data_IF_690346328978
#
_entry.id   IF_690346328978
#
_cell.length_a   1.000
_cell.length_b   1.000
_cell.length_c   1.000
_cell.angle_alpha   90.00
_cell.angle_beta   90.00
_cell.angle_gamma   90.00
#
_symmetry.space_group_name_H-M   'P 1'
#
loop_
_entity.id
_entity.type
_entity.pdbx_description
1 polymer ?
#
# COMPACT_ATOMS: atom_id res chain seq x y z
N UNK A 1 -0.70 -14.55 -30.86
CA UNK A 1 -0.19 -13.32 -30.26
C UNK A 1 -0.53 -13.06 -28.95
N UNK A 2 0.20 -13.26 -27.94
CA UNK A 2 0.23 -12.57 -26.42
C UNK A 2 1.29 -12.84 -25.58
N UNK A 3 2.32 -12.47 -26.18
CA UNK A 3 3.66 -12.99 -25.08
C UNK A 3 4.09 -11.92 -24.42
N UNK A 4 3.60 -10.11 -25.25
CA UNK A 4 4.16 -9.01 -24.28
C UNK A 4 4.02 -8.84 -22.93
N UNK A 5 3.05 -8.84 -22.61
CA UNK A 5 2.27 -8.66 -20.94
C UNK A 5 3.01 -9.73 -20.12
N UNK A 6 3.33 -11.25 -20.43
CA UNK A 6 3.73 -11.78 -19.30
C UNK A 6 5.67 -11.36 -18.39
N UNK A 7 6.08 -11.10 -19.41
CA UNK A 7 7.75 -10.48 -18.77
C UNK A 7 7.81 -9.84 -17.87
N UNK A 8 7.20 -8.55 -18.51
CA UNK A 8 6.54 -7.25 -17.93
C UNK A 8 6.12 -7.49 -16.35
N UNK A 9 5.50 -8.43 -16.11
CA UNK A 9 4.85 -8.70 -14.73
C UNK A 9 5.50 -9.75 -14.30
N UNK A 10 6.52 -10.79 -14.65
CA UNK A 10 7.53 -11.64 -14.08
C UNK A 10 8.56 -10.58 -13.21
N UNK A 11 8.75 -9.71 -14.19
CA UNK A 11 9.66 -8.36 -14.40
C UNK A 11 9.72 -7.81 -12.75
N UNK A 12 8.14 -7.54 -12.92
CA UNK A 12 8.01 -6.49 -11.86
C UNK A 12 7.82 -7.13 -10.32
N UNK A 13 7.31 -8.96 -10.99
CA UNK A 13 7.38 -9.68 -9.43
C UNK A 13 8.83 -9.99 -8.58
N UNK A 14 9.56 -10.00 -9.81
CA UNK A 14 10.96 -10.34 -9.55
C UNK A 14 11.85 -9.07 -8.40
N UNK A 15 11.74 -8.40 -9.43
CA UNK A 15 12.30 -6.76 -8.67
C UNK A 15 11.01 -6.39 -7.31
N UNK A 16 9.78 -6.71 -7.72
CA UNK A 16 9.48 -6.65 -5.96
C UNK A 16 9.94 -7.61 -4.70
N UNK A 17 10.23 -8.88 -5.43
CA UNK A 17 10.64 -9.71 -4.50
C UNK A 17 12.10 -9.71 -3.70
N UNK A 18 13.04 -9.12 -4.95
CA UNK A 18 14.31 -8.50 -4.65
C UNK A 18 14.58 -7.53 -3.71
N UNK A 19 13.83 -6.75 -3.34
CA UNK A 19 13.81 -5.37 -2.52
C UNK A 19 13.57 -5.77 -1.30
N UNK A 20 14.25 -5.16 -0.45
CA UNK A 20 14.25 -5.68 1.01
C UNK A 20 13.36 -4.56 1.91
N UNK A 21 12.84 -3.75 0.83
CA UNK A 21 11.87 -2.54 1.68
C UNK A 21 10.50 -3.12 1.09
N UNK A 22 9.25 -2.86 2.30
CA UNK A 22 7.62 -2.91 2.26
C UNK A 22 7.30 -2.53 0.90
N UNK A 23 6.59 -2.31 -0.15
CA UNK A 23 6.57 -2.04 -1.07
C UNK A 23 4.67 -2.47 -1.24
N UNK A 24 4.00 -1.32 -1.45
CA UNK A 24 2.39 -1.40 -1.54
C UNK A 24 2.40 -0.34 -2.57
N UNK A 25 1.15 -1.28 -3.59
CA UNK A 25 0.33 -0.03 -5.17
C UNK A 25 -0.91 -0.21 -3.90
N UNK A 26 -1.38 1.57 -4.19
CA UNK A 26 -2.93 1.68 -3.74
C UNK A 26 -3.48 2.01 -5.10
N UNK A 27 -4.87 2.29 -5.60
CA UNK A 27 -5.56 2.53 -6.50
C UNK A 27 -6.80 4.08 -5.53
N UNK A 28 -6.41 4.73 -6.49
CA UNK A 28 -7.09 6.12 -5.67
C UNK A 28 -9.07 5.71 -5.99
N UNK A 29 -9.72 5.86 -4.68
CA UNK A 29 -11.27 5.80 -5.26
C UNK A 29 -11.59 7.18 -5.20
N UNK A 30 -12.86 7.53 -5.90
CA UNK A 30 -12.90 9.01 -6.47
C UNK A 30 -14.94 8.99 -6.39
N UNK A 31 -15.03 10.06 -6.11
CA UNK A 31 -16.70 10.19 -5.85
C UNK A 31 -16.46 11.51 -6.31
N UNK A 32 -17.14 11.96 -7.37
CA UNK A 32 -17.11 13.23 -7.77
C UNK A 32 -16.08 13.79 -7.79
N UNK A 33 -15.02 13.22 -8.58
CA UNK A 33 -13.17 13.83 -9.47
C UNK A 33 -12.73 14.07 -7.54
N UNK A 34 -13.26 13.57 -6.31
CA UNK A 34 -12.67 13.79 -5.13
C UNK A 34 -11.87 12.79 -4.98
N UNK A 35 -10.97 12.26 -4.18
CA UNK A 35 -9.71 11.43 -3.74
C UNK A 35 -10.76 11.01 -2.39
N UNK A 36 -11.43 9.74 -2.27
CA UNK A 36 -12.02 9.69 -0.79
C UNK A 36 -11.97 8.66 -0.03
N UNK A 37 -10.76 7.50 -0.98
CA UNK A 37 -9.74 6.64 -0.25
C UNK A 37 -8.79 5.48 -1.04
N UNK A 38 -8.29 5.03 -0.71
CA UNK A 38 -7.19 4.27 -1.76
C UNK A 38 -7.38 2.98 -1.12
N UNK A 39 -7.39 2.02 -2.21
CA UNK A 39 -7.68 0.61 -2.09
C UNK A 39 -6.28 -0.14 -2.48
N UNK A 40 -5.54 -1.26 -1.29
CA UNK A 40 -4.29 -1.64 -1.58
C UNK A 40 -4.78 -2.71 -2.86
N UNK A 41 -3.97 -2.71 -3.83
CA UNK A 41 -4.43 -3.82 -4.78
C UNK A 41 -2.94 -4.60 -4.66
N UNK A 42 -1.37 -4.22 -4.60
CA UNK A 42 -0.63 -5.25 -4.64
C UNK A 42 0.18 -5.17 -3.42
N UNK A 43 1.34 -5.83 -2.67
CA UNK A 43 2.14 -5.63 -2.00
C UNK A 43 2.68 -6.92 -1.90
N UNK A 44 4.11 -6.65 -1.52
CA UNK A 44 5.36 -7.66 -1.33
C UNK A 44 5.05 -8.42 -0.14
N UNK A 45 6.30 -9.29 0.14
CA UNK A 45 6.42 -10.04 1.17
C UNK A 45 6.39 -9.59 2.45
N UNK A 46 7.78 -8.50 2.12
CA UNK A 46 8.04 -7.61 3.25
C UNK A 46 6.86 -6.74 3.56
N UNK A 47 6.17 -6.14 3.11
CA UNK A 47 4.99 -5.43 3.19
C UNK A 47 4.04 -6.02 4.53
N UNK A 48 3.84 -7.80 3.82
CA UNK A 48 2.94 -8.73 4.38
C UNK A 48 3.59 -8.67 5.90
N UNK A 49 4.85 -8.83 6.10
CA UNK A 49 5.74 -9.21 6.93
C UNK A 49 5.58 -7.92 8.18
N UNK A 50 5.77 -6.70 7.58
CA UNK A 50 5.70 -5.35 8.46
C UNK A 50 4.13 -5.27 9.06
N UNK A 51 2.95 -5.77 8.05
CA UNK A 51 1.82 -5.98 9.12
C UNK A 51 0.87 -6.78 9.35
N UNK A 52 2.06 -7.59 9.29
CA UNK A 52 2.29 -9.00 10.09
C UNK A 52 0.53 -9.78 9.65
N UNK A 53 0.17 -9.91 8.09
CA UNK A 53 -0.83 -10.45 7.44
C UNK A 53 -0.57 -10.50 6.21
N UNK A 54 -1.11 -11.93 6.09
CA UNK A 54 -1.33 -12.50 4.66
C UNK A 54 -1.55 -11.65 3.57
N UNK A 55 -1.33 -11.59 2.20
CA UNK A 55 -1.57 -10.87 1.44
C UNK A 55 -3.14 -11.00 1.12
N UNK A 56 -3.59 -11.96 1.22
CA UNK A 56 -5.11 -12.43 0.62
C UNK A 56 -6.30 -11.45 1.93
N UNK A 57 -5.55 -10.97 3.13
CA UNK A 57 -6.54 -10.31 3.74
C UNK A 57 -6.08 -8.79 3.78
N UNK A 58 -5.33 -8.27 3.25
CA UNK A 58 -4.75 -7.05 2.97
C UNK A 58 -5.05 -6.43 1.80
N UNK A 59 -5.06 -7.39 0.57
CA UNK A 59 -5.67 -6.65 -0.94
C UNK A 59 -7.02 -6.44 -0.91
N UNK A 60 -7.27 -5.57 -1.53
CA UNK A 60 -8.85 -5.31 -2.03
C UNK A 60 -9.40 -4.40 -0.52
N UNK A 61 -8.30 -4.26 1.04
CA UNK A 61 -8.83 -3.24 1.67
C UNK A 61 -8.52 -2.09 1.38
N UNK A 62 -8.86 -1.00 2.20
CA UNK A 62 -9.18 0.51 2.28
C UNK A 62 -7.80 1.03 3.41
N UNK A 63 -6.85 2.16 3.06
CA UNK A 63 -5.94 2.56 3.53
C UNK A 63 -6.52 3.32 4.68
N UNK A 64 -7.99 3.54 4.74
CA UNK A 64 -8.67 4.04 5.92
C UNK A 64 -8.75 2.96 6.72
N UNK A 65 -8.99 1.24 6.55
CA UNK A 65 -9.03 0.92 7.56
C UNK A 65 -7.66 -0.40 7.68
N UNK A 66 -6.65 0.03 6.93
CA UNK A 66 -5.40 -0.57 7.65
C UNK A 66 -4.73 0.44 8.31
N UNK A 67 -4.89 1.14 8.64
CA UNK A 67 -3.71 2.34 9.41
C UNK A 67 -4.95 2.79 10.51
N UNK A 68 -4.50 2.70 11.82
CA UNK A 68 -5.09 3.48 12.77
C UNK A 68 -5.11 5.14 12.03
N UNK A 69 -6.04 5.83 12.92
CA UNK A 69 -7.09 7.25 12.61
C UNK A 69 -5.94 8.22 12.19
N UNK A 70 -4.87 7.96 13.40
CA UNK A 70 -4.08 9.68 13.59
C UNK A 70 -2.82 8.99 12.26
N UNK A 71 -2.69 8.20 12.52
CA UNK A 71 -1.53 7.96 11.35
C UNK A 71 -2.03 7.42 9.39
N UNK A 72 -3.40 7.37 9.53
CA UNK A 72 -4.03 7.47 8.65
C UNK A 72 -4.42 9.32 7.99
N UNK A 73 -4.43 10.36 8.84
CA UNK A 73 -4.41 11.63 8.32
C UNK A 73 -3.47 11.86 7.89
N UNK A 74 -1.75 11.44 8.20
CA UNK A 74 -0.88 12.20 7.74
C UNK A 74 -0.63 10.97 6.26
N UNK A 75 -0.70 10.18 6.68
CA UNK A 75 -0.62 9.35 5.09
C UNK A 75 -1.53 9.66 3.72
N UNK A 76 -2.95 9.80 4.29
CA UNK A 76 -3.56 10.01 3.36
C UNK A 76 -3.72 10.99 2.87
N UNK A 77 -3.03 11.99 2.79
CA UNK A 77 -2.45 13.84 2.91
C UNK A 77 -1.45 13.38 1.79
N UNK A 78 -0.41 12.83 2.00
CA UNK A 78 0.40 12.93 1.44
C UNK A 78 0.55 12.05 0.27
N UNK A 79 -0.43 11.06 0.00
CA UNK A 79 -0.78 10.21 -0.63
C UNK A 79 -1.51 10.80 -1.82
N UNK A 80 -2.44 11.76 -1.48
CA UNK A 80 -3.73 12.57 -2.12
C UNK A 80 -2.75 13.65 -3.19
N UNK A 81 -1.74 14.47 -2.06
CA UNK A 81 -1.09 15.21 -3.05
C UNK A 81 -0.22 14.53 -4.23
N UNK A 82 0.29 13.27 -3.81
CA UNK A 82 1.43 12.50 -5.00
C UNK A 82 0.09 12.44 -6.00
N UNK A 83 -1.17 11.73 -5.55
CA UNK A 83 -1.94 11.63 -6.94
C UNK A 83 -2.44 13.03 -7.73
N UNK A 84 -2.55 13.49 -7.01
CA UNK A 84 -2.81 14.95 -7.70
C UNK A 84 -1.58 15.70 -8.63
N UNK A 85 -0.18 15.75 -8.15
CA UNK A 85 0.86 16.67 -8.69
C UNK A 85 1.33 15.88 -9.94
N UNK A 86 1.26 14.25 -9.45
CA UNK A 86 2.31 13.41 -10.15
C UNK A 86 3.89 13.27 -9.70
N UNK A 87 4.51 13.97 -8.40
CA UNK A 87 5.37 14.30 -7.75
C UNK A 87 5.56 13.58 -7.13
N UNK A 88 6.66 12.46 -6.91
CA UNK A 88 6.92 11.44 -5.62
C UNK A 88 7.17 12.56 -4.61
N UNK A 89 7.30 12.04 -3.71
CA UNK A 89 7.84 12.68 -2.05
C UNK A 89 8.21 10.97 -1.19
N UNK A 90 9.00 11.60 -0.71
CA UNK A 90 9.58 10.89 0.41
C UNK A 90 10.06 11.32 1.93
N UNK A 91 8.96 10.72 2.65
CA UNK A 91 9.07 11.38 3.89
C UNK A 91 8.78 9.91 5.30
N UNK A 92 9.01 10.47 6.71
CA UNK A 92 8.83 9.13 7.47
C UNK A 92 7.76 9.87 8.61
N UNK A 93 7.00 8.91 8.96
CA UNK A 93 6.03 8.80 9.65
C UNK A 93 6.38 7.93 11.05
N UNK A 94 5.74 8.10 12.17
CA UNK A 94 5.69 7.61 13.43
C UNK A 94 4.65 6.63 13.16
N UNK A 95 4.55 5.49 13.20
CA UNK A 95 3.51 3.90 12.79
C UNK A 95 3.83 3.21 14.61
N UNK A 96 3.20 3.37 15.39
CA UNK A 96 3.31 2.54 16.42
C UNK A 96 2.21 1.47 16.20
N UNK A 97 3.09 0.07 16.30
CA UNK A 97 2.63 -1.29 15.91
C UNK A 97 1.93 -1.27 17.06
N UNK A 98 0.44 -1.67 17.07
CA UNK A 98 -0.87 -2.35 18.29
C UNK A 98 0.05 -3.13 18.24
N UNK A 99 0.61 -3.28 19.43
CA UNK A 99 0.79 -4.92 19.88
C UNK A 99 -0.62 -5.46 20.38
N UNK A 100 -1.06 -6.40 19.18
CA UNK A 100 -1.99 -6.72 19.26
C UNK A 100 -1.77 -8.35 20.37
N UNK A 101 -2.34 -7.65 21.78
CA UNK A 101 -2.45 -8.26 22.61
C UNK A 101 -2.83 -10.07 22.26
N UNK A 102 -1.67 -10.79 21.99
CA UNK A 102 -1.74 -12.19 22.32
C UNK A 102 -2.86 -12.59 23.60
N UNK A 103 -4.24 -12.49 23.67
CA UNK A 103 -4.95 -12.89 24.48
C UNK A 103 -4.71 -14.86 24.05
N UNK A 104 -4.39 -15.54 24.78
CA UNK A 104 -3.91 -16.79 25.22
C UNK A 104 -4.85 -17.52 24.52
#
# INVERSE_FOLDING_TARGET
>A
MSTTNQSAQALLASVLRATQNGVLVYQAIRTGGLITDLRLTILNAVAQRDFNKPATDLVGQLCSWLYPVKVKATLFDHYCQIIQTGESARFEYQYQLAAQTTTD
#
